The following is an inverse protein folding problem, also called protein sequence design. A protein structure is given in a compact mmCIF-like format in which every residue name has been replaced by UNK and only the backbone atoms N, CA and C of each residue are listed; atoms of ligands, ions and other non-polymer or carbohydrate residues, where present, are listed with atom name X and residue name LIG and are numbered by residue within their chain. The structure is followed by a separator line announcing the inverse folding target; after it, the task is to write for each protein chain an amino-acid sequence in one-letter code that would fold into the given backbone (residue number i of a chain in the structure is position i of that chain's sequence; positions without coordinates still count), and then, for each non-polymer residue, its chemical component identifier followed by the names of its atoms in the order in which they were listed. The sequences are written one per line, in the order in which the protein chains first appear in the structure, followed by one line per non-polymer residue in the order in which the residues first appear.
data_IF_367209923952
#
_entry.id   IF_367209923952
#
_cell.length_a   1.000
_cell.length_b   1.000
_cell.length_c   1.000
_cell.angle_alpha   90.00
_cell.angle_beta   90.00
_cell.angle_gamma   90.00
#
_symmetry.space_group_name_H-M   'P 1'
#
loop_
_entity.id
_entity.type
_entity.pdbx_description
1 polymer ?
#
# COMPACT_ATOMS: atom_id res chain seq x y z
N UNK A 1 7.46 18.93 17.19
CA UNK A 1 5.98 19.25 17.21
C UNK A 1 5.12 19.19 18.08
N UNK A 2 4.33 20.15 17.88
CA UNK A 2 3.20 20.21 19.47
C UNK A 2 2.44 19.39 19.25
N UNK A 3 2.25 17.82 18.99
CA UNK A 3 1.24 17.00 18.59
C UNK A 3 0.90 16.32 19.47
N UNK A 4 2.08 16.01 20.76
CA UNK A 4 2.34 14.64 20.92
C UNK A 4 1.25 14.64 22.38
N UNK A 5 0.49 15.65 22.53
CA UNK A 5 -0.78 15.28 23.27
C UNK A 5 -2.07 15.87 22.64
N UNK A 6 -2.30 15.79 21.32
CA UNK A 6 -3.03 16.44 20.88
C UNK A 6 -3.99 15.28 20.37
N UNK A 7 -5.55 14.78 20.53
CA UNK A 7 -6.62 13.76 20.24
C UNK A 7 -6.55 14.06 18.48
N UNK A 8 -6.40 13.10 17.90
CA UNK A 8 -6.26 12.70 16.37
C UNK A 8 -7.56 12.19 16.13
N UNK A 9 -7.89 13.08 15.32
CA UNK A 9 -9.20 12.63 14.07
C UNK A 9 -8.26 11.69 12.71
N UNK A 10 -8.97 10.88 12.44
CA UNK A 10 -8.37 9.80 11.80
C UNK A 10 -9.07 9.67 10.15
N UNK A 11 -8.75 9.67 9.31
CA UNK A 11 -9.37 9.89 8.01
C UNK A 11 -9.02 8.67 6.97
N UNK A 12 -9.81 7.63 6.75
CA UNK A 12 -8.78 6.85 6.00
C UNK A 12 -9.71 6.73 4.57
N UNK A 13 -8.68 6.79 2.99
CA UNK A 13 -9.12 7.44 1.72
C UNK A 13 -8.36 5.90 0.99
N UNK A 14 -9.13 5.17 0.47
CA UNK A 14 -8.54 4.17 -0.26
C UNK A 14 -9.18 4.44 -2.17
N UNK A 15 -8.03 4.46 -2.44
CA UNK A 15 -8.14 5.39 -4.00
C UNK A 15 -8.44 3.32 -5.02
N UNK A 16 -9.48 3.62 -5.47
CA UNK A 16 -9.40 2.69 -6.72
C UNK A 16 -9.57 3.10 -7.53
N UNK A 17 -9.00 2.14 -8.39
CA UNK A 17 -9.46 2.37 -10.01
C UNK A 17 -10.48 3.56 -10.94
N UNK A 18 -11.59 2.96 -10.07
CA UNK A 18 -13.13 3.95 -10.11
C UNK A 18 -13.58 5.28 -9.24
N UNK A 19 -12.76 5.63 -8.37
CA UNK A 19 -13.13 6.14 -7.21
C UNK A 19 -12.38 7.38 -7.82
N UNK A 20 -12.98 8.89 -7.84
CA UNK A 20 -12.45 10.21 -8.18
C UNK A 20 -11.63 10.05 -6.23
N UNK A 21 -10.85 10.47 -6.35
CA UNK A 21 -9.84 11.59 -5.20
C UNK A 21 -10.70 12.55 -4.57
N UNK A 22 -10.88 13.20 -5.13
CA UNK A 22 -11.02 14.83 -4.94
C UNK A 22 -12.79 14.45 -4.65
N UNK A 23 -13.55 13.65 -4.85
CA UNK A 23 -14.94 13.05 -4.26
C UNK A 23 -14.79 12.57 -3.15
N UNK A 24 -13.98 11.57 -2.97
CA UNK A 24 -13.65 11.08 -1.50
C UNK A 24 -13.45 11.96 -0.14
N UNK A 25 -12.50 13.17 -1.05
CA UNK A 25 -11.98 13.61 0.33
C UNK A 25 -13.18 14.84 0.43
N UNK A 26 -13.85 15.43 -0.59
CA UNK A 26 -15.00 16.08 -0.05
C UNK A 26 -16.12 15.30 0.62
N UNK A 27 -16.60 14.28 0.27
CA UNK A 27 -16.80 13.50 1.17
C UNK A 27 -16.94 12.95 2.67
N UNK A 28 -15.67 12.76 2.66
CA UNK A 28 -15.04 12.93 4.00
C UNK A 28 -15.23 14.15 4.90
N UNK A 29 -14.45 14.89 4.19
CA UNK A 29 -14.34 16.44 4.79
C UNK A 29 -15.95 17.21 5.30
N UNK A 30 -17.07 16.70 4.58
CA UNK A 30 -18.52 17.11 4.73
C UNK A 30 -18.84 15.97 6.13
N UNK A 31 -18.07 14.91 6.04
CA UNK A 31 -18.52 14.11 7.55
C UNK A 31 -17.87 14.41 8.39
N UNK A 32 -16.63 15.34 8.55
CA UNK A 32 -15.46 15.52 9.46
C UNK A 32 -16.08 17.16 9.78
N UNK A 33 -16.58 17.78 9.00
CA UNK A 33 -16.87 19.05 9.75
C UNK A 33 -18.36 19.08 10.06
N UNK A 34 -19.46 17.39 10.09
CA UNK A 34 -20.78 17.75 10.18
C UNK A 34 -20.31 17.12 12.48
N UNK A 35 -19.45 15.77 12.14
CA UNK A 35 -18.68 15.64 13.81
C UNK A 35 -18.37 16.86 14.35
N UNK A 36 -17.61 17.52 13.60
CA UNK A 36 -17.54 18.99 14.54
C UNK A 36 -18.12 19.95 15.26
N UNK A 37 -19.53 19.92 15.13
CA UNK A 37 -20.73 20.53 14.76
C UNK A 37 -20.33 22.16 14.14
N UNK A 38 -19.87 22.38 13.46
CA UNK A 38 -19.43 23.36 12.59
C UNK A 38 -20.51 23.60 10.96
N UNK A 39 -21.38 24.40 11.08
CA UNK A 39 -22.68 24.14 10.42
C UNK A 39 -22.15 25.57 9.56
N UNK A 40 -21.70 26.05 10.00
CA UNK A 40 -21.72 27.77 9.32
C UNK A 40 -20.11 27.48 8.49
N UNK A 41 -19.20 26.85 8.84
CA UNK A 41 -18.04 26.67 8.38
C UNK A 41 -18.28 25.75 7.12
N UNK A 42 -19.13 24.86 6.92
CA UNK A 42 -19.39 24.05 5.58
C UNK A 42 -20.14 25.08 4.46
N UNK A 43 -20.87 25.81 5.18
CA UNK A 43 -21.96 26.87 3.98
C UNK A 43 -21.00 27.57 3.20
N UNK A 44 -19.81 27.64 4.07
CA UNK A 44 -18.89 28.85 3.30
C UNK A 44 -18.10 28.46 3.01
N UNK A 45 -17.27 27.09 2.76
CA UNK A 45 -16.26 26.26 1.99
C UNK A 45 -16.98 25.66 0.33
N UNK A 46 -18.57 25.15 0.55
CA UNK A 46 -19.14 24.81 -0.35
C UNK A 46 -19.69 26.02 -1.37
N UNK A 47 -19.46 27.34 -0.77
CA UNK A 47 -19.73 28.71 -1.83
C UNK A 47 -18.40 29.16 -2.70
N UNK A 48 -17.72 28.53 -2.15
CA UNK A 48 -15.74 29.08 -2.54
C UNK A 48 -15.18 28.13 -3.59
N UNK A 49 -15.71 26.79 -4.11
CA UNK A 49 -15.52 25.86 -5.03
C UNK A 49 -14.66 26.81 -6.27
N UNK A 50 -13.83 26.59 -6.63
CA UNK A 50 -13.53 27.91 -8.08
C UNK A 50 -13.54 26.84 -8.72
N UNK A 51 -13.49 25.40 -9.04
CA UNK A 51 -13.41 24.10 -9.91
C UNK A 51 -11.77 23.82 -10.38
N UNK A 52 -11.31 25.06 -9.72
CA UNK A 52 -9.58 24.37 -9.88
C UNK A 52 -8.79 23.18 -8.87
N UNK A 53 -8.76 21.85 -8.61
CA UNK A 53 -8.75 21.36 -8.01
C UNK A 53 -7.55 21.57 -7.28
N UNK A 54 -6.45 22.31 -7.16
CA UNK A 54 -5.37 22.81 -6.17
C UNK A 54 -5.59 23.67 -5.08
N UNK A 55 -6.44 24.78 -6.26
CA UNK A 55 -6.89 25.79 -4.83
C UNK A 55 -7.80 25.37 -3.70
N UNK A 56 -9.19 24.58 -4.72
CA UNK A 56 -10.14 24.04 -3.52
C UNK A 56 -9.54 23.00 -2.50
N UNK A 57 -8.69 21.82 -2.71
CA UNK A 57 -7.85 21.37 -1.92
C UNK A 57 -7.48 22.03 -0.63
N UNK A 58 -6.43 22.83 -1.59
CA UNK A 58 -5.47 23.82 -0.76
C UNK A 58 -6.71 24.55 0.68
N UNK A 59 -7.49 24.90 0.02
CA UNK A 59 -8.44 26.51 0.58
C UNK A 59 -9.33 25.17 1.90
N UNK A 60 -9.33 23.64 1.43
CA UNK A 60 -10.07 22.58 2.16
C UNK A 60 -9.14 22.55 3.58
N UNK A 61 -7.73 21.97 3.02
CA UNK A 61 -7.01 21.64 4.17
C UNK A 61 -6.88 22.75 5.11
N UNK A 62 -6.02 24.28 4.36
CA UNK A 62 -5.98 25.18 5.08
C UNK A 62 -7.26 25.69 5.84
N UNK A 63 -8.55 25.32 5.86
CA UNK A 63 -9.93 25.82 6.51
C UNK A 63 -9.65 24.47 7.28
N UNK A 64 -9.74 23.34 7.37
CA UNK A 64 -9.55 21.97 8.30
C UNK A 64 -8.93 22.38 9.31
N UNK A 65 -7.36 22.22 8.92
CA UNK A 65 -6.15 22.54 9.72
C UNK A 65 -6.32 23.86 10.92
N UNK A 66 -7.16 25.09 10.68
CA UNK A 66 -6.74 26.08 11.40
C UNK A 66 -8.64 25.46 12.51
N UNK A 67 -9.45 25.21 11.79
CA UNK A 67 -10.50 24.67 12.93
C UNK A 67 -10.27 23.60 13.92
N UNK A 68 -9.29 22.43 13.19
CA UNK A 68 -8.31 21.64 14.23
C UNK A 68 -7.52 22.36 15.29
N UNK A 69 -6.79 23.37 15.21
CA UNK A 69 -6.00 23.96 16.10
C UNK A 69 -6.78 25.12 16.86
N UNK A 70 -7.52 25.23 16.41
CA UNK A 70 -8.46 25.98 17.17
C UNK A 70 -9.19 25.10 18.32
N UNK A 71 -9.58 23.77 18.08
CA UNK A 71 -10.36 22.74 19.11
C UNK A 71 -9.63 22.31 19.46
N UNK A 72 -8.08 22.09 19.29
CA UNK A 72 -7.27 21.25 20.09
C UNK A 72 -7.10 19.84 19.58
N UNK A 73 -7.61 19.75 18.40
CA UNK A 73 -7.02 18.51 17.42
C UNK A 73 -6.09 18.27 16.14
N UNK A 74 -5.34 17.52 16.14
CA UNK A 74 -4.47 16.68 15.30
C UNK A 74 -5.36 16.54 13.91
N UNK A 75 -5.23 16.79 12.68
CA UNK A 75 -5.99 15.71 11.61
C UNK A 75 -5.55 15.07 11.23
N UNK A 76 -5.40 13.79 10.93
CA UNK A 76 -4.54 12.77 10.11
C UNK A 76 -5.44 11.80 9.44
N UNK A 77 -4.69 12.24 7.73
CA UNK A 77 -5.27 11.16 6.73
C UNK A 77 -4.46 9.94 6.08
N UNK A 78 -5.05 8.84 5.57
CA UNK A 78 -4.62 7.97 5.43
C UNK A 78 -5.28 7.38 3.84
N UNK A 79 -4.08 7.67 2.67
CA UNK A 79 -4.41 7.43 1.73
C UNK A 79 -3.49 6.13 0.99
N UNK A 80 -4.67 5.22 0.82
CA UNK A 80 -4.12 3.31 0.58
C UNK A 80 -4.06 4.00 -1.30
N UNK A 81 -3.19 3.02 -1.60
CA UNK A 81 -3.04 2.93 -3.32
C UNK A 81 -2.62 4.36 -4.09
N UNK A 82 -1.93 5.04 -3.31
CA UNK A 82 -2.00 6.45 -3.75
C UNK A 82 -0.96 6.72 -4.98
N UNK A 83 -0.48 5.34 -5.58
CA UNK A 83 -0.11 5.72 -7.11
C UNK A 83 -1.26 5.77 -8.14
N UNK A 84 -2.65 5.16 -7.73
CA UNK A 84 -3.53 5.17 -8.51
C UNK A 84 -3.91 6.99 -9.00
N UNK A 85 -3.52 7.58 -8.16
CA UNK A 85 -3.92 9.13 -8.13
C UNK A 85 -3.67 10.02 -9.74
N UNK A 86 -3.99 10.98 -10.31
CA UNK A 86 -3.36 11.52 -11.11
C UNK A 86 -2.47 12.67 -10.80
N UNK A 87 -1.42 12.68 -11.78
CA UNK A 87 0.18 13.70 -11.91
C UNK A 87 -0.53 15.15 -10.93
N UNK A 88 -1.92 15.39 -11.24
CA UNK A 88 -2.77 16.37 -11.12
C UNK A 88 -3.29 16.67 -9.83
N UNK A 89 -3.75 15.20 -9.35
CA UNK A 89 -4.32 15.02 -8.01
C UNK A 89 -3.17 15.03 -7.08
N UNK A 90 -2.45 14.07 -7.57
CA UNK A 90 -0.79 14.41 -6.56
C UNK A 90 -0.33 16.04 -6.32
N UNK A 91 -0.57 16.52 -7.33
CA UNK A 91 0.22 18.07 -7.56
C UNK A 91 -0.77 19.15 -6.14
N UNK A 92 -1.79 19.04 -6.81
CA UNK A 92 -2.51 19.23 -5.79
C UNK A 92 -2.59 18.96 -4.24
N UNK A 93 -2.24 17.55 -4.12
CA UNK A 93 -1.95 17.18 -2.67
C UNK A 93 -0.78 18.11 -1.59
N UNK A 94 -0.01 17.82 -2.60
CA UNK A 94 1.25 18.39 -2.24
C UNK A 94 1.48 19.64 -2.17
N UNK A 95 0.47 20.68 -3.16
CA UNK A 95 0.16 22.21 -2.39
C UNK A 95 -0.68 22.41 -1.48
N UNK A 96 -1.14 21.63 -1.04
CA UNK A 96 -2.17 21.66 -0.41
C UNK A 96 -1.25 21.69 1.34
N UNK A 97 -0.60 20.58 1.19
CA UNK A 97 0.36 19.94 2.56
C UNK A 97 1.22 20.98 2.20
N UNK A 98 1.77 21.57 1.69
CA UNK A 98 2.97 22.42 1.76
C UNK A 98 2.62 23.18 2.56
N UNK A 99 0.98 24.08 2.08
CA UNK A 99 0.45 25.04 2.68
C UNK A 99 0.18 25.08 3.82
N UNK A 100 -0.16 23.98 3.85
CA UNK A 100 -0.61 23.55 5.32
C UNK A 100 0.89 23.72 6.69
N UNK A 101 1.96 23.10 6.28
CA UNK A 101 3.24 23.19 6.91
C UNK A 101 3.72 24.90 6.79
N UNK A 102 3.54 25.37 6.07
CA UNK A 102 3.67 26.74 6.04
C UNK A 102 2.87 27.44 7.00
N UNK A 103 1.62 27.14 7.74
CA UNK A 103 1.24 27.90 8.10
C UNK A 103 0.88 26.96 9.51
N UNK A 104 2.11 26.08 9.95
CA UNK A 104 1.80 25.27 11.14
C UNK A 104 0.47 24.62 11.51
N UNK A 105 -0.28 24.36 10.62
CA UNK A 105 -1.39 23.50 10.96
C UNK A 105 -1.64 22.29 11.50
N UNK A 106 -2.27 21.66 12.17
CA UNK A 106 -1.81 20.36 12.81
C UNK A 106 -2.85 19.28 11.92
N UNK A 107 -2.13 19.20 10.71
CA UNK A 107 -2.62 18.05 9.75
C UNK A 107 -1.61 17.44 8.88
N UNK A 108 -1.97 15.89 8.70
CA UNK A 108 -0.90 15.00 8.72
C UNK A 108 -1.30 14.54 7.32
N UNK A 109 -0.86 14.04 6.84
CA UNK A 109 -0.73 12.63 5.31
C UNK A 109 -0.08 11.57 5.25
N UNK A 110 -0.24 10.33 5.76
CA UNK A 110 0.22 8.98 5.57
C UNK A 110 -0.04 8.78 4.21
N UNK A 111 0.41 8.46 3.22
CA UNK A 111 0.18 8.13 1.96
C UNK A 111 0.52 6.43 1.93
N UNK A 112 0.05 5.42 1.16
CA UNK A 112 0.42 4.20 1.11
C UNK A 112 0.57 3.60 -0.44
N UNK A 113 1.25 2.94 -0.74
CA UNK A 113 1.69 2.33 -2.37
C UNK A 113 2.27 1.96 -2.80
N UNK A 114 2.58 1.70 -4.27
CA UNK A 114 3.67 1.27 -4.83
C UNK A 114 4.94 1.94 -4.94
N UNK A 115 6.02 1.54 -5.04
CA UNK A 115 7.69 2.19 -5.10
C UNK A 115 7.27 2.87 -6.78
N UNK A 116 6.66 2.62 -7.50
CA UNK A 116 6.57 4.16 -8.44
C UNK A 116 5.78 5.28 -8.45
N UNK A 117 5.77 5.76 -6.97
CA UNK A 117 5.24 7.22 -6.56
C UNK A 117 6.03 7.96 -6.20
N UNK A 118 7.57 7.43 -6.01
CA UNK A 118 8.28 8.18 -5.43
C UNK A 118 8.67 9.01 -6.77
N UNK A 119 9.01 8.07 -8.44
CA UNK A 119 8.98 8.65 -9.35
C UNK A 119 7.94 9.57 -10.02
N UNK A 120 6.89 9.47 -9.79
CA UNK A 120 5.84 10.38 -9.67
C UNK A 120 5.72 11.79 -8.74
N UNK A 121 6.04 11.77 -7.70
CA UNK A 121 6.57 12.46 -6.48
C UNK A 121 7.71 13.47 -7.55
N UNK A 122 8.36 13.26 -7.43
CA UNK A 122 9.90 13.52 -7.86
C UNK A 122 9.35 14.52 -9.17
N UNK A 123 8.51 14.37 -10.44
CA UNK A 123 8.16 14.42 -11.32
C UNK A 123 7.41 15.84 -10.66
N UNK A 124 6.68 16.03 -10.55
CA UNK A 124 5.16 16.06 -9.91
C UNK A 124 5.98 18.03 -9.54
N UNK A 125 6.80 17.90 -8.31
CA UNK A 125 7.15 18.85 -7.63
C UNK A 125 8.54 18.59 -6.96
N UNK A 126 9.20 19.76 -7.83
CA UNK A 126 11.02 19.19 -7.06
C UNK A 126 10.99 19.41 -5.73
N UNK A 127 10.23 19.85 -4.76
CA UNK A 127 10.09 19.93 -3.45
C UNK A 127 9.30 18.95 -2.62
N UNK A 128 8.86 18.04 -3.52
CA UNK A 128 7.91 17.19 -2.74
C UNK A 128 9.06 15.84 -1.76
N UNK A 129 10.43 16.02 -2.31
CA UNK A 129 10.80 14.97 -1.67
C UNK A 129 11.33 15.65 -0.22
N UNK A 130 11.57 16.84 -0.27
CA UNK A 130 11.85 17.47 1.39
C UNK A 130 10.16 17.87 2.09
N UNK A 131 9.05 17.37 1.52
CA UNK A 131 8.08 17.55 2.07
C UNK A 131 7.37 16.19 3.16
N UNK A 132 7.58 14.75 2.00
CA UNK A 132 7.65 13.94 2.76
C UNK A 132 8.88 12.95 3.05
N UNK A 133 8.63 12.36 4.66
CA UNK A 133 9.28 11.25 4.88
C UNK A 133 9.13 9.50 3.67
N UNK A 134 10.08 8.98 3.57
CA UNK A 134 9.70 7.50 2.68
C UNK A 134 10.00 7.02 3.64
N UNK A 135 9.49 5.67 4.07
CA UNK A 135 9.45 4.49 4.39
C UNK A 135 9.26 2.97 3.65
N UNK A 136 10.24 2.29 3.36
CA UNK A 136 9.88 1.11 2.44
C UNK A 136 9.20 0.20 3.75
N UNK A 137 8.56 -0.42 3.35
CA UNK A 137 7.61 -1.33 3.67
C UNK A 137 8.08 -2.72 3.21
N UNK A 138 9.02 -3.76 3.45
CA UNK A 138 9.30 -4.89 3.22
C UNK A 138 8.38 -6.47 3.74
N UNK A 139 9.02 -7.75 3.17
CA UNK A 139 8.59 -9.11 4.42
C UNK A 139 9.24 -8.26 5.83
N UNK A 140 8.70 -9.20 6.79
CA UNK A 140 8.71 -9.07 7.84
C UNK A 140 9.83 -9.80 8.49
N UNK A 141 10.06 -9.29 9.44
CA UNK A 141 12.04 -10.07 10.00
C UNK A 141 11.05 -11.29 10.57
N UNK A 142 12.35 -12.47 10.58
CA UNK A 142 11.62 -13.36 10.87
C UNK A 142 10.94 -13.61 12.38
N UNK A 143 11.07 -12.78 13.39
CA UNK A 143 11.07 -12.27 14.67
C UNK A 143 9.19 -11.38 14.36
N UNK A 144 9.30 -10.59 13.98
CA UNK A 144 8.11 -10.29 12.92
C UNK A 144 7.00 -11.21 12.48
N UNK A 145 7.31 -12.05 11.89
CA UNK A 145 6.67 -12.81 10.85
C UNK A 145 5.89 -13.88 11.79
N UNK A 146 7.17 -14.51 12.96
CA UNK A 146 6.29 -15.37 14.00
C UNK A 146 5.65 -14.53 15.14
N UNK A 147 5.30 -13.39 15.37
CA UNK A 147 4.76 -12.88 16.05
C UNK A 147 3.16 -12.81 15.36
N UNK A 148 3.72 -12.11 14.13
CA UNK A 148 2.31 -12.18 13.34
C UNK A 148 1.54 -13.71 13.19
N UNK A 149 2.14 -15.09 13.09
CA UNK A 149 1.94 -16.23 13.17
C UNK A 149 1.43 -16.61 14.38
N UNK A 150 1.82 -16.41 15.77
CA UNK A 150 1.34 -16.82 17.00
C UNK A 150 0.47 -15.94 17.81
N UNK A 151 0.54 -14.79 17.51
CA UNK A 151 -0.14 -14.18 18.54
C UNK A 151 -1.62 -13.94 17.97
N UNK A 152 -2.35 -14.46 16.82
CA UNK A 152 -3.80 -14.07 16.34
C UNK A 152 -4.19 -15.74 16.61
N UNK A 153 -2.98 -16.65 17.08
CA UNK A 153 -3.45 -18.04 17.60
C UNK A 153 -4.25 -18.37 18.93
N UNK A 154 -3.53 -17.23 19.55
CA UNK A 154 -3.08 -17.22 21.41
C UNK A 154 -4.90 -16.85 21.51
N UNK A 155 -5.62 -16.35 21.06
CA UNK A 155 -7.00 -16.08 21.67
C UNK A 155 -7.63 -17.67 21.69
N UNK A 156 -7.44 -17.94 20.71
CA UNK A 156 -7.48 -19.25 19.99
C UNK A 156 -6.97 -21.10 21.02
N UNK A 157 -6.38 -20.61 21.98
CA UNK A 157 -5.99 -21.42 22.62
C UNK A 157 -4.61 -22.56 21.69
N UNK A 158 -4.63 -21.95 20.41
CA UNK A 158 -3.66 -22.15 19.34
C UNK A 158 -1.84 -22.10 19.78
N UNK A 159 -1.61 -22.79 19.08
CA UNK A 159 0.19 -22.95 19.00
C UNK A 159 0.59 -23.64 18.08
N UNK A 160 1.54 -23.58 18.03
CA UNK A 160 2.91 -23.93 16.64
C UNK A 160 3.81 -24.47 17.32
N UNK A 161 4.58 -25.96 16.76
CA UNK A 161 5.87 -26.15 16.83
C UNK A 161 6.92 -25.12 16.60
N UNK A 162 8.02 -25.26 16.63
CA UNK A 162 9.35 -24.67 16.13
C UNK A 162 9.38 -25.02 14.88
N UNK A 163 9.50 -25.99 14.40
CA UNK A 163 9.59 -26.80 13.25
C UNK A 163 8.29 -26.09 12.18
N UNK A 164 6.96 -26.56 12.55
CA UNK A 164 6.02 -25.19 11.53
C UNK A 164 6.23 -24.12 11.59
N UNK A 165 6.84 -23.38 12.68
CA UNK A 165 7.22 -21.26 12.50
C UNK A 165 7.88 -21.63 11.31
N UNK A 166 9.47 -22.47 11.41
CA UNK A 166 10.71 -21.82 10.39
C UNK A 166 9.95 -22.69 9.20
N UNK A 167 9.73 -23.42 9.17
CA UNK A 167 8.79 -23.95 7.65
C UNK A 167 7.50 -22.79 6.98
N UNK A 168 6.95 -22.17 7.97
CA UNK A 168 5.51 -21.11 7.34
C UNK A 168 6.50 -19.96 7.15
N UNK A 169 7.56 -19.52 7.61
CA UNK A 169 8.42 -18.26 7.63
C UNK A 169 9.40 -18.50 5.66
N UNK A 170 9.63 -19.71 6.13
CA UNK A 170 10.07 -19.77 4.46
C UNK A 170 9.83 -20.21 3.62
N UNK A 171 8.27 -20.59 3.65
CA UNK A 171 7.99 -20.63 2.57
C UNK A 171 7.24 -19.42 2.42
N UNK A 172 6.58 -18.51 3.27
CA UNK A 172 6.07 -17.17 2.67
C UNK A 172 6.90 -16.45 2.99
N UNK A 173 8.50 -16.37 3.19
CA UNK A 173 9.64 -15.61 3.24
C UNK A 173 8.84 -14.02 3.77
N UNK A 174 8.11 -14.05 4.66
CA UNK A 174 8.06 -13.43 5.68
C UNK A 174 7.00 -12.15 4.90
N UNK A 175 6.59 -12.44 3.93
CA UNK A 175 5.41 -11.39 2.95
C UNK A 175 4.04 -11.82 3.76
N UNK A 176 3.70 -10.71 4.43
CA UNK A 176 2.49 -10.79 5.32
C UNK A 176 1.34 -11.45 4.50
N UNK A 177 1.16 -11.54 3.62
CA UNK A 177 -0.62 -11.84 2.30
C UNK A 177 -0.30 -13.44 2.60
N UNK A 178 0.92 -13.62 1.98
CA UNK A 178 0.99 -15.44 2.19
C UNK A 178 1.50 -16.44 3.46
N UNK A 179 1.66 -14.92 4.78
CA UNK A 179 1.55 -15.41 6.13
C UNK A 179 0.16 -16.06 6.33
N UNK A 180 -0.68 -14.85 5.81
CA UNK A 180 -2.20 -15.21 6.57
C UNK A 180 -2.57 -16.41 5.59
N UNK A 181 -2.61 -16.41 4.07
CA UNK A 181 -2.94 -17.59 3.33
C UNK A 181 -2.59 -18.58 3.63
N UNK A 182 -1.45 -18.69 4.12
CA UNK A 182 -1.11 -20.48 4.52
C UNK A 182 -1.57 -20.37 5.83
N UNK A 183 -1.08 -19.68 7.02
CA UNK A 183 -2.12 -19.85 7.95
C UNK A 183 -3.21 -20.14 7.87
N UNK A 184 -4.34 -19.58 7.26
CA UNK A 184 -5.62 -19.54 6.94
C UNK A 184 -6.19 -21.11 6.71
N UNK A 185 -4.82 -21.11 6.10
CA UNK A 185 -5.47 -22.96 4.88
C UNK A 185 -4.94 -23.87 5.85
N UNK A 186 -3.68 -23.74 6.77
CA UNK A 186 -3.75 -24.88 7.95
C UNK A 186 -4.90 -24.65 8.84
N UNK A 187 -5.16 -23.83 9.16
CA UNK A 187 -6.77 -23.67 10.38
C UNK A 187 -8.04 -24.17 9.55
N UNK A 188 -7.84 -24.26 8.33
CA UNK A 188 -9.58 -24.88 7.86
C UNK A 188 -8.97 -26.45 7.88
N UNK A 189 -8.07 -26.70 7.86
CA UNK A 189 -7.87 -28.47 7.38
C UNK A 189 -7.31 -28.86 9.39
N UNK A 190 -7.29 -28.22 10.24
CA UNK A 190 -7.18 -28.28 11.24
C UNK A 190 -8.24 -29.62 12.35
N UNK A 191 -8.06 -30.31 12.71
CA UNK A 191 -9.12 -31.32 13.83
C UNK A 191 -10.03 -30.35 14.46
N UNK A 192 -11.16 -30.69 14.64
CA UNK A 192 -11.98 -29.56 15.68
C UNK A 192 -11.80 -29.31 16.88
N UNK A 193 -10.43 -30.24 17.35
CA UNK A 193 -10.24 -30.05 18.82
C UNK A 193 -8.42 -29.85 18.91
N UNK A 194 -7.85 -30.02 17.61
CA UNK A 194 -6.95 -29.74 17.67
C UNK A 194 -5.90 -28.41 18.05
N UNK A 195 -5.36 -28.34 19.00
CA UNK A 195 -5.16 -26.76 19.12
C UNK A 195 -3.21 -26.46 18.81
N UNK A 196 -2.64 -27.73 18.83
CA UNK A 196 -1.04 -27.89 18.34
C UNK A 196 -0.70 -28.36 17.12
N UNK A 197 -0.09 -27.23 15.64
CA UNK A 197 0.16 -27.06 14.45
C UNK A 197 1.09 -27.82 14.65
N UNK A 198 1.90 -28.85 14.19
CA UNK A 198 2.57 -29.31 14.01
C UNK A 198 3.80 -29.15 12.02
N UNK A 199 4.38 -29.78 12.26
CA UNK A 199 4.90 -29.45 10.45
C UNK A 199 4.16 -30.50 9.58
N UNK A 200 3.67 -31.61 10.14
CA UNK A 200 2.72 -32.38 8.92
C UNK A 200 1.32 -31.76 8.80
N UNK A 201 0.91 -31.30 9.69
CA UNK A 201 -0.25 -29.86 8.93
C UNK A 201 0.25 -28.78 8.01
N UNK A 202 1.01 -28.12 8.49
CA UNK A 202 1.82 -27.51 7.47
C UNK A 202 1.65 -28.14 5.84
N UNK A 203 2.47 -28.94 5.74
CA UNK A 203 3.03 -29.52 4.64
C UNK A 203 1.71 -29.90 3.91
N UNK A 204 1.09 -30.55 4.67
CA UNK A 204 -1.02 -31.05 3.89
C UNK A 204 -1.23 -29.60 3.38
N UNK A 205 -1.22 -28.56 4.76
CA UNK A 205 -1.74 -27.31 4.19
C UNK A 205 -1.19 -26.43 2.67
N UNK A 206 0.07 -26.69 2.83
CA UNK A 206 0.56 -25.66 1.79
C UNK A 206 0.13 -26.03 0.51
N UNK A 207 -0.40 -27.57 0.09
CA UNK A 207 -0.77 -27.82 -1.82
C UNK A 207 -2.44 -27.23 -1.78
N UNK A 208 -3.23 -26.54 -0.87
CA UNK A 208 -4.06 -25.84 -0.50
C UNK A 208 -3.63 -24.11 -0.82
N UNK A 209 -3.13 -24.01 -0.45
CA UNK A 209 -2.45 -22.90 0.09
C UNK A 209 -2.01 -22.39 -1.52
N UNK A 210 -1.11 -23.22 -2.57
CA UNK A 210 -0.56 -22.85 -3.61
C UNK A 210 -1.69 -22.74 -4.97
N UNK A 211 -3.11 -23.75 -4.63
CA UNK A 211 -3.94 -23.75 -5.13
C UNK A 211 -4.92 -22.27 -4.85
N UNK A 212 -5.32 -21.76 -3.83
CA UNK A 212 -5.58 -20.92 -3.32
C UNK A 212 -5.21 -19.47 -4.13
N UNK A 213 -3.68 -19.75 -4.07
CA UNK A 213 -2.64 -18.73 -4.55
C UNK A 213 -3.07 -18.44 -6.02
N UNK A 214 -3.01 -19.65 -6.70
CA UNK A 214 -2.86 -20.04 -8.37
C UNK A 214 -4.57 -19.36 -8.86
N UNK A 215 -5.65 -19.74 -8.11
CA UNK A 215 -6.22 -19.08 -8.75
C UNK A 215 -7.11 -18.09 -8.25
N UNK A 216 -6.88 -17.31 -6.77
CA UNK A 216 -7.26 -15.84 -6.85
C UNK A 216 -6.09 -15.13 -6.88
N UNK A 217 -4.97 -15.16 -6.79
CA UNK A 217 -3.84 -14.37 -6.67
C UNK A 217 -3.24 -14.06 -8.31
N UNK A 218 -2.24 -15.58 -8.31
CA UNK A 218 -1.52 -15.45 -9.84
C UNK A 218 -2.28 -15.61 -11.21
N UNK A 219 -3.28 -16.45 -11.25
CA UNK A 219 -3.90 -16.26 -12.45
C UNK A 219 -4.61 -15.65 -12.54
N UNK A 220 -5.65 -14.56 -12.05
CA UNK A 220 -5.80 -13.19 -12.61
C UNK A 220 -4.51 -12.69 -13.24
N UNK A 221 -3.58 -12.21 -12.80
CA UNK A 221 -2.00 -11.33 -13.08
C UNK A 221 -1.82 -11.76 -14.30
N UNK A 222 -1.62 -13.10 -14.04
CA UNK A 222 -0.92 -13.85 -15.29
C UNK A 222 -1.96 -14.01 -16.72
N UNK A 223 -2.57 -14.29 -16.97
CA UNK A 223 -4.08 -13.85 -17.49
C UNK A 223 -4.15 -12.99 -17.97
N UNK A 224 -4.14 -11.78 -17.90
CA UNK A 224 -3.68 -10.30 -17.80
C UNK A 224 -2.40 -9.89 -19.27
N UNK A 225 -1.34 -10.86 -19.07
CA UNK A 225 0.12 -10.98 -19.30
C UNK A 225 -0.24 -11.37 -21.00
N UNK A 226 0.38 -10.56 -21.87
CA UNK A 226 0.66 -10.97 -23.17
C UNK A 226 1.69 -12.43 -23.13
N UNK A 227 2.00 -12.91 -24.18
CA UNK A 227 2.67 -14.59 -24.42
C UNK A 227 4.14 -13.62 -24.40
N UNK A 228 4.93 -12.79 -24.56
CA UNK A 228 6.25 -12.06 -24.42
C UNK A 228 6.04 -11.69 -23.28
N UNK A 229 5.28 -11.20 -22.69
CA UNK A 229 5.45 -10.95 -21.25
C UNK A 229 5.31 -12.15 -20.37
N UNK A 230 4.70 -13.07 -20.30
CA UNK A 230 4.86 -14.31 -19.64
C UNK A 230 6.22 -14.66 -19.59
N UNK A 231 6.87 -14.78 -21.04
CA UNK A 231 8.07 -15.35 -21.53
C UNK A 231 9.07 -14.05 -20.54
N UNK A 232 8.85 -13.19 -20.37
CA UNK A 232 9.43 -12.25 -19.97
C UNK A 232 9.93 -12.56 -18.28
N UNK A 233 8.28 -12.64 -17.33
CA UNK A 233 8.43 -12.95 -15.90
C UNK A 233 8.82 -14.45 -15.93
N UNK A 234 9.43 -15.29 -17.00
CA UNK A 234 9.74 -16.96 -16.71
C UNK A 234 11.04 -16.42 -16.68
N UNK A 235 11.90 -15.62 -17.76
CA UNK A 235 13.47 -15.56 -17.29
C UNK A 235 13.48 -14.96 -16.34
N UNK A 236 12.70 -14.05 -15.66
CA UNK A 236 12.95 -12.95 -14.83
C UNK A 236 13.16 -14.19 -12.83
N UNK A 237 11.98 -15.18 -13.36
CA UNK A 237 11.92 -16.12 -11.83
C UNK A 237 13.43 -17.07 -11.88
N UNK A 238 13.66 -17.32 -13.73
CA UNK A 238 14.68 -18.32 -13.52
C UNK A 238 16.06 -17.51 -13.02
N UNK A 239 16.32 -15.90 -12.87
CA UNK A 239 17.30 -15.07 -12.22
C UNK A 239 17.66 -15.92 -10.71
N UNK A 240 19.24 -16.25 -10.36
CA UNK A 240 19.84 -16.50 -9.35
C UNK A 240 19.70 -15.74 -8.36
N UNK A 241 19.49 -14.17 -8.50
CA UNK A 241 19.12 -13.23 -7.43
C UNK A 241 18.45 -12.31 -7.83
N UNK A 242 17.55 -11.91 -6.71
CA UNK A 242 16.39 -10.69 -6.89
C UNK A 242 17.04 -9.60 -5.73
N UNK A 243 17.13 -8.24 -6.60
CA UNK A 243 16.31 -8.03 -7.84
C UNK A 243 16.81 -8.54 -9.31
N UNK A 244 16.39 -8.61 -10.20
CA UNK A 244 17.54 -8.96 -11.48
C UNK A 244 17.16 -8.02 -12.47
N UNK A 245 18.50 -7.72 -12.97
CA UNK A 245 18.35 -6.23 -13.75
C UNK A 245 18.00 -6.90 -15.42
N UNK A 246 17.90 -6.12 -16.20
CA UNK A 246 17.13 -5.88 -17.24
C UNK A 246 18.30 -7.23 -18.50
N UNK A 247 19.70 -6.85 -17.88
CA UNK A 247 20.17 -7.40 -18.39
C UNK A 247 20.53 -8.82 -18.50
N UNK A 248 19.92 -9.27 -17.18
CA UNK A 248 20.04 -10.71 -17.10
C UNK A 248 18.93 -11.35 -17.55
N UNK A 249 17.68 -10.63 -17.39
CA UNK A 249 16.46 -10.95 -18.31
C UNK A 249 16.50 -11.09 -19.63
N UNK A 250 16.95 -10.16 -20.42
CA UNK A 250 17.67 -10.29 -21.90
C UNK A 250 18.66 -11.55 -22.17
N UNK A 251 19.37 -12.02 -21.34
CA UNK A 251 20.48 -13.21 -21.68
C UNK A 251 19.78 -14.62 -21.79
N UNK A 252 18.75 -14.58 -20.38
CA UNK A 252 17.59 -15.31 -20.31
C UNK A 252 16.74 -15.77 -21.56
N UNK A 253 16.24 -14.79 -22.13
CA UNK A 253 15.34 -14.70 -23.52
C UNK A 253 16.07 -14.74 -24.72
N UNK A 254 17.40 -14.59 -24.53
CA UNK A 254 18.32 -14.59 -25.87
C UNK A 254 18.01 -13.47 -26.75
N UNK A 255 17.39 -12.58 -26.28
CA UNK A 255 17.21 -11.04 -26.75
C UNK A 255 17.96 -9.54 -26.30
N UNK A 256 17.72 -9.03 -27.45
CA UNK A 256 18.60 -7.80 -27.30
C UNK A 256 17.41 -6.63 -25.66
N UNK A 257 18.19 -5.56 -25.35
CA UNK A 257 17.61 -5.42 -23.47
C UNK A 257 16.79 -4.28 -24.26
N UNK A 258 16.77 -3.63 -25.46
CA UNK A 258 16.25 -2.98 -26.55
C UNK A 258 14.46 -3.59 -26.21
N UNK A 259 14.74 -5.11 -27.09
CA UNK A 259 13.61 -5.17 -27.69
C UNK A 259 12.23 -5.73 -26.30
N UNK A 260 13.49 -6.01 -25.55
CA UNK A 260 12.22 -6.57 -24.08
C UNK A 260 11.86 -5.59 -23.11
N UNK A 261 12.14 -4.47 -23.46
CA UNK A 261 11.92 -3.33 -22.83
C UNK A 261 10.82 -2.59 -22.41
N UNK A 262 9.70 -3.01 -23.62
CA UNK A 262 8.49 -2.86 -23.76
C UNK A 262 7.90 -3.15 -22.71
N UNK A 263 8.26 -4.63 -22.49
CA UNK A 263 7.42 -5.90 -22.19
C UNK A 263 7.83 -5.48 -20.40
N UNK A 264 9.16 -5.19 -20.12
CA UNK A 264 9.12 -4.68 -18.66
C UNK A 264 8.30 -3.56 -18.27
N UNK A 265 7.91 -2.49 -18.90
CA UNK A 265 7.22 -1.17 -18.62
C UNK A 265 5.69 -1.80 -18.84
N UNK A 266 5.52 -2.15 -19.82
CA UNK A 266 3.86 -2.93 -19.69
C UNK A 266 3.65 -3.48 -18.31
N UNK A 267 4.49 -4.61 -17.85
CA UNK A 267 4.40 -5.47 -16.54
C UNK A 267 4.05 -4.39 -15.43
N UNK A 268 5.31 -3.71 -15.53
CA UNK A 268 5.62 -2.47 -14.66
C UNK A 268 3.99 -1.79 -14.52
N UNK A 269 3.30 -1.14 -15.27
CA UNK A 269 1.99 -0.84 -15.26
C UNK A 269 0.83 -1.73 -15.20
N UNK A 270 1.14 -2.97 -15.18
CA UNK A 270 0.06 -3.96 -15.12
C UNK A 270 0.40 -4.18 -13.27
N UNK A 271 1.22 -3.84 -12.95
CA UNK A 271 1.78 -3.88 -11.11
C UNK A 271 1.90 -5.48 -10.94
N UNK A 272 2.47 -6.02 -12.26
CA UNK A 272 3.18 -7.41 -12.51
C UNK A 272 4.19 -7.65 -11.62
N UNK A 273 5.17 -6.73 -12.22
CA UNK A 273 6.92 -6.22 -11.21
C UNK A 273 6.64 -5.18 -10.85
N UNK A 274 7.90 -4.89 -10.17
CA UNK A 274 8.22 -3.09 -9.56
C UNK A 274 9.36 -3.11 -10.07
N UNK A 275 9.99 -1.88 -10.78
CA UNK A 275 11.28 -1.08 -10.22
C UNK A 275 11.70 -1.03 -9.34
N UNK A 276 13.22 -1.32 -8.19
CA UNK A 276 13.82 -1.10 -7.96
C UNK A 276 14.59 0.20 -7.81
N UNK A 277 14.95 1.09 -7.35
CA UNK A 277 16.16 1.68 -7.67
C UNK A 277 17.46 2.21 -7.77
N UNK A 278 17.51 0.29 -7.28
CA UNK A 278 19.19 0.28 -8.49
C UNK A 278 18.89 -0.99 -9.34
N UNK A 279 17.82 -0.97 -10.05
CA UNK A 279 18.11 -1.96 -11.45
C UNK A 279 17.25 -1.43 -12.59
#
# INVERSE_FOLDING_TARGET
CKTDDMPVLMGHIEIAEKKNFTQQITNYSKKFIHKMSFKETAKDFVSKVTGDLSDDLTDLFVTMGKMADKTGYAICFFVDEIQYMKDEEIGALVNAIHRCNQLRLPLMIFGAGLPKILKTLGKVKSYSERLFRFEEIDALSDEDARDAIVKPAEPLEGSYTEEALKRIIRETQGYPYFIQELCSAIWEELAPEQTVIDIDDVEHAIVKFYENLDLGFYKLRYDRCTHKEKMFIFAMAKCKKLPCSISNVAKMMESEVASISPYRAQLINKSVIYATGYA
#
